data_IF_129643211810
#
_entry.id   IF_129643211810
#
_cell.length_a   1.000
_cell.length_b   1.000
_cell.length_c   1.000
_cell.angle_alpha   90.00
_cell.angle_beta   90.00
_cell.angle_gamma   90.00
#
_symmetry.space_group_name_H-M   'P 1'
#
loop_
_entity.id
_entity.type
_entity.pdbx_description
1 polymer ?
#
# COMPACT_ATOMS: atom_id res chain seq x y z
N UNK A 1 1.44 -11.15 20.02
CA UNK A 1 0.81 -10.91 18.47
C UNK A 1 0.71 -9.67 18.28
N UNK A 2 1.68 -8.95 17.59
CA UNK A 2 2.08 -7.74 17.06
C UNK A 2 0.81 -7.29 15.86
N UNK A 3 -0.75 -6.74 16.06
CA UNK A 3 -1.26 -6.62 15.57
C UNK A 3 -0.52 -5.52 14.62
N UNK A 4 0.17 -4.75 15.06
CA UNK A 4 0.42 -3.46 14.10
C UNK A 4 1.59 -3.57 13.37
N UNK A 5 2.30 -4.68 13.66
CA UNK A 5 3.40 -4.90 12.25
C UNK A 5 2.98 -5.73 11.16
N UNK A 6 1.37 -6.97 11.62
CA UNK A 6 0.69 -7.09 10.30
C UNK A 6 -0.14 -6.45 9.38
N UNK A 7 -0.36 -5.20 10.27
CA UNK A 7 -0.93 -4.22 9.93
C UNK A 7 -0.18 -3.28 8.48
N UNK A 8 1.10 -3.43 8.63
CA UNK A 8 2.50 -3.31 7.79
C UNK A 8 1.99 -4.13 6.21
N UNK A 9 1.97 -5.32 6.42
CA UNK A 9 1.77 -6.42 5.23
C UNK A 9 0.64 -7.07 5.12
N UNK A 10 -0.32 -6.02 4.95
CA UNK A 10 -1.34 -6.32 3.68
C UNK A 10 -1.08 -7.06 2.40
N UNK A 11 -1.31 -7.96 2.20
CA UNK A 11 -1.96 -8.58 0.88
C UNK A 11 -2.43 -8.34 0.00
N UNK A 12 -2.44 -7.62 -1.25
CA UNK A 12 -3.59 -7.25 -2.42
C UNK A 12 -4.40 -8.54 -1.94
N UNK A 13 -4.61 -9.49 -2.09
CA UNK A 13 -5.56 -10.47 -1.30
C UNK A 13 -6.50 -10.51 -0.61
N UNK A 14 -5.65 -9.50 0.50
CA UNK A 14 -7.02 -9.37 1.52
C UNK A 14 -7.45 -8.00 1.26
N UNK A 15 -7.39 -6.87 1.02
CA UNK A 15 -7.75 -5.89 0.19
C UNK A 15 -8.83 -6.39 -1.04
N UNK A 16 -8.42 -7.54 -1.75
CA UNK A 16 -9.62 -7.95 -2.77
C UNK A 16 -11.03 -9.23 -1.98
N UNK A 17 -10.46 -9.28 -1.01
CA UNK A 17 -11.47 -10.11 -0.22
C UNK A 17 -12.78 -9.42 0.66
N UNK A 18 -11.56 -8.28 1.14
CA UNK A 18 -12.56 -6.92 1.85
C UNK A 18 -14.08 -6.21 0.60
N UNK A 19 -13.36 -6.14 -0.67
CA UNK A 19 -13.91 -5.60 -1.40
C UNK A 19 -15.13 -6.39 -1.74
N UNK A 20 -14.69 -7.79 -2.37
CA UNK A 20 -15.83 -8.65 -2.67
C UNK A 20 -16.32 -9.08 -1.48
N UNK A 21 -16.47 -9.37 -0.25
CA UNK A 21 -16.77 -10.27 0.65
C UNK A 21 -17.80 -8.99 1.71
N UNK A 22 -17.16 -8.05 1.75
CA UNK A 22 -17.65 -6.62 2.99
C UNK A 22 -18.70 -5.62 1.71
N UNK A 23 -18.22 -5.58 0.86
CA UNK A 23 -18.64 -4.13 -0.06
C UNK A 23 -18.86 -4.52 -1.13
N UNK A 24 -20.07 -5.62 -1.44
CA UNK A 24 -20.00 -6.09 -2.39
C UNK A 24 -19.92 -6.12 -4.13
N UNK A 25 -18.60 -5.05 -4.23
CA UNK A 25 -17.97 -5.27 -5.15
C UNK A 25 -17.34 -6.61 -6.40
N UNK A 26 -17.32 -6.36 -7.64
CA UNK A 26 -16.60 -7.12 -8.08
C UNK A 26 -15.27 -6.66 -8.40
N UNK A 27 -14.15 -8.01 -8.56
CA UNK A 27 -12.95 -8.22 -8.62
C UNK A 27 -12.49 -6.69 -9.23
N UNK A 28 -13.04 -6.20 -10.63
CA UNK A 28 -12.60 -5.52 -11.60
C UNK A 28 -12.60 -3.88 -10.73
N UNK A 29 -13.90 -3.80 -10.04
CA UNK A 29 -14.11 -2.41 -9.45
C UNK A 29 -12.93 -2.35 -8.34
N UNK A 30 -12.86 -3.36 -7.44
CA UNK A 30 -11.67 -3.24 -6.60
C UNK A 30 -9.91 -2.87 -7.06
N UNK A 31 -9.60 -3.79 -7.92
CA UNK A 31 -8.28 -3.78 -8.95
C UNK A 31 -8.34 -2.36 -9.70
N UNK A 32 -9.09 -1.41 -9.86
CA UNK A 32 -9.54 0.13 -10.17
C UNK A 32 -9.33 0.77 -8.88
N UNK A 33 -9.86 1.06 -8.08
CA UNK A 33 -9.53 1.11 -6.92
C UNK A 33 -8.34 1.57 -6.45
N UNK A 34 -7.74 -0.21 -6.11
CA UNK A 34 -6.54 -0.31 -5.35
C UNK A 34 -5.42 0.52 -6.47
N UNK A 35 -5.68 0.17 -8.06
CA UNK A 35 -4.82 1.13 -8.76
C UNK A 35 -4.69 2.40 -8.81
N UNK A 36 -5.86 3.02 -8.63
CA UNK A 36 -6.16 4.26 -8.20
C UNK A 36 -4.91 4.80 -7.34
N UNK A 37 -5.48 4.21 -6.08
CA UNK A 37 -4.68 4.75 -4.84
C UNK A 37 -3.39 4.53 -5.21
N UNK A 38 -2.50 3.39 -5.79
CA UNK A 38 -1.25 3.26 -5.42
C UNK A 38 -0.77 4.34 -6.89
N UNK A 39 -1.11 4.44 -8.00
CA UNK A 39 -0.58 5.88 -8.97
C UNK A 39 -0.84 7.06 -7.80
N UNK A 40 -1.52 7.75 -6.69
CA UNK A 40 -1.68 8.46 -6.28
C UNK A 40 0.01 8.47 -5.04
N UNK A 41 -0.78 7.39 -4.15
CA UNK A 41 0.90 7.17 -3.82
C UNK A 41 2.09 7.46 -4.32
N UNK A 42 2.73 6.81 -5.34
CA UNK A 42 3.70 7.01 -6.25
C UNK A 42 3.78 7.98 -6.68
N UNK A 43 3.10 9.21 -7.23
CA UNK A 43 2.91 10.56 -7.56
C UNK A 43 3.69 11.34 -5.83
N UNK A 44 3.35 11.04 -5.06
CA UNK A 44 3.38 11.51 -3.83
C UNK A 44 5.04 10.77 -3.47
N UNK A 45 5.19 9.88 -3.68
CA UNK A 45 6.50 9.30 -3.42
C UNK A 45 7.76 10.25 -3.99
N UNK A 46 7.15 10.37 -5.38
CA UNK A 46 7.78 11.21 -6.06
C UNK A 46 8.02 12.66 -6.11
N UNK A 47 7.15 13.32 -5.74
CA UNK A 47 7.16 14.53 -5.30
C UNK A 47 8.13 14.82 -4.30
N UNK A 48 7.97 14.12 -3.28
CA UNK A 48 8.66 13.61 -1.94
C UNK A 48 10.04 13.33 -2.39
N UNK A 49 10.51 12.59 -3.38
CA UNK A 49 11.87 12.38 -3.88
C UNK A 49 12.38 13.76 -4.13
N UNK A 50 11.43 14.74 -5.39
CA UNK A 50 12.28 15.87 -5.68
C UNK A 50 12.57 16.80 -4.92
N UNK A 51 11.42 16.93 -3.87
CA UNK A 51 11.55 18.43 -3.04
C UNK A 51 12.52 17.75 -1.70
N UNK A 52 12.54 16.47 -1.46
CA UNK A 52 13.50 16.46 -0.35
C UNK A 52 14.33 15.40 -0.57
N UNK A 53 15.39 16.14 -1.75
CA UNK A 53 16.31 14.64 -2.01
C UNK A 53 17.41 14.66 -0.39
N UNK A 54 17.81 12.95 -0.37
CA UNK A 54 18.63 12.71 0.48
C UNK A 54 18.00 12.49 2.20
N UNK A 55 16.60 13.47 2.38
CA UNK A 55 16.01 13.79 3.27
C UNK A 55 15.55 12.26 3.72
N UNK A 56 14.68 11.81 2.55
CA UNK A 56 13.85 10.25 2.47
C UNK A 56 15.10 9.16 2.24
N UNK A 57 15.13 8.76 3.36
CA UNK A 57 15.70 7.16 3.40
C UNK A 57 14.79 6.34 2.93
N UNK A 58 15.39 5.76 2.03
CA UNK A 58 14.58 4.04 1.48
C UNK A 58 13.90 3.39 2.20
N UNK A 59 13.26 2.79 2.37
CA UNK A 59 12.64 1.61 3.45
C UNK A 59 13.59 0.94 3.93
N UNK A 60 13.64 1.31 5.21
CA UNK A 60 14.49 0.54 6.11
C UNK A 60 14.72 -0.83 5.67
N UNK A 61 15.44 -1.56 5.59
CA UNK A 61 15.50 -3.16 5.28
C UNK A 61 15.02 -3.69 6.64
N UNK A 62 14.10 -4.53 6.64
CA UNK A 62 14.05 -5.51 7.88
C UNK A 62 15.28 -5.75 9.14
N UNK A 63 15.54 -5.68 10.25
CA UNK A 63 16.18 -6.50 10.51
C UNK A 63 16.55 -7.46 10.17
N UNK A 64 17.82 -8.37 10.37
CA UNK A 64 18.20 -9.96 10.30
C UNK A 64 17.75 -10.16 11.11
N UNK A 65 17.25 -11.14 11.30
CA UNK A 65 16.91 -11.55 12.60
C UNK A 65 18.26 -12.60 13.26
#
# INVERSE_FOLDING_TARGET
MDIMGEALDIPRQALVKLGTQEAELCVQEVDEIIGSICKVAIRFSNIAHDLLPGQIQAETPTDPK
#
